data_IF_160218589750
#
_entry.id   IF_160218589750
#
_cell.length_a   1.000
_cell.length_b   1.000
_cell.length_c   1.000
_cell.angle_alpha   90.00
_cell.angle_beta   90.00
_cell.angle_gamma   90.00
#
_symmetry.space_group_name_H-M   'P 1'
#
loop_
_entity.id
_entity.type
_entity.pdbx_description
1 polymer ?
#
# COMPACT_ATOMS: atom_id res chain seq x y z
N UNK A 1 1.32 14.66 -3.79
CA UNK A 1 -0.01 13.76 -3.78
C UNK A 1 -0.12 13.54 -4.98
N UNK A 2 -0.45 12.39 -5.24
CA UNK A 2 -0.87 11.17 -5.97
C UNK A 2 -2.37 10.50 -6.12
N UNK A 3 -3.07 11.30 -5.60
CA UNK A 3 -4.47 10.61 -5.07
C UNK A 3 -5.48 10.46 -6.78
N UNK A 4 -5.13 11.86 -7.35
CA UNK A 4 -5.94 11.85 -8.48
C UNK A 4 -5.10 10.96 -9.47
N UNK A 5 -3.73 11.03 -10.05
CA UNK A 5 -3.47 10.44 -11.02
C UNK A 5 -3.18 8.62 -10.33
N UNK A 6 -3.10 8.24 -9.29
CA UNK A 6 -3.64 7.02 -8.48
C UNK A 6 -4.79 6.69 -9.11
N UNK A 7 -5.98 6.86 -8.81
CA UNK A 7 -7.40 6.78 -9.29
C UNK A 7 -7.84 6.79 -10.58
N UNK A 8 -7.50 7.93 -10.92
CA UNK A 8 -7.61 8.52 -12.51
C UNK A 8 -7.01 7.10 -14.01
N UNK A 9 -5.69 6.39 -13.35
CA UNK A 9 -4.40 6.12 -13.83
C UNK A 9 -4.47 4.81 -13.75
N UNK A 10 -4.81 4.22 -12.45
CA UNK A 10 -4.66 2.76 -12.13
C UNK A 10 -5.87 2.31 -11.56
N UNK A 11 -6.68 2.84 -10.59
CA UNK A 11 -7.43 2.14 -10.38
C UNK A 11 -8.76 1.93 -11.35
N UNK A 12 -8.92 3.42 -11.71
CA UNK A 12 -10.27 2.97 -13.16
C UNK A 12 -10.38 1.93 -13.77
N UNK A 13 -8.68 2.07 -14.49
CA UNK A 13 -8.66 1.16 -15.78
C UNK A 13 -8.56 -0.21 -15.08
N UNK A 14 -8.35 -0.33 -13.68
CA UNK A 14 -7.92 -1.98 -12.99
C UNK A 14 -9.58 -2.37 -12.88
N UNK A 15 -10.31 -1.38 -12.47
CA UNK A 15 -11.74 -2.13 -12.06
C UNK A 15 -12.38 -2.09 -13.67
N UNK A 16 -12.71 -1.03 -14.65
CA UNK A 16 -12.95 -1.69 -15.92
C UNK A 16 -12.37 -2.99 -16.17
N UNK A 17 -11.01 -3.17 -16.20
CA UNK A 17 -11.09 -4.58 -17.35
C UNK A 17 -11.24 -5.61 -16.20
N UNK A 18 -11.99 -5.56 -14.78
CA UNK A 18 -12.09 -6.79 -13.97
C UNK A 18 -11.12 -7.33 -12.98
N UNK A 19 -9.90 -6.54 -12.79
CA UNK A 19 -8.56 -7.11 -12.76
C UNK A 19 -8.56 -7.58 -11.33
N UNK A 20 -8.22 -8.29 -10.77
CA UNK A 20 -8.00 -9.01 -9.77
C UNK A 20 -7.53 -10.23 -9.58
N UNK A 21 -7.00 -10.64 -8.55
CA UNK A 21 -6.12 -12.11 -8.43
C UNK A 21 -6.45 -12.58 -6.58
N UNK A 22 -6.94 -13.50 -7.22
CA UNK A 22 -8.18 -14.45 -6.30
C UNK A 22 -8.70 -13.43 -5.29
N UNK A 23 -9.57 -12.25 -5.69
CA UNK A 23 -10.37 -11.23 -4.53
C UNK A 23 -9.08 -10.67 -3.94
N UNK A 24 -8.09 -10.41 -4.79
CA UNK A 24 -7.08 -9.55 -4.12
C UNK A 24 -7.20 -8.40 -5.03
N UNK A 25 -7.68 -7.48 -4.61
CA UNK A 25 -7.57 -6.16 -5.55
C UNK A 25 -6.37 -5.70 -6.44
N UNK A 26 -5.49 -6.02 -5.96
CA UNK A 26 -3.76 -5.69 -6.79
C UNK A 26 -3.28 -3.72 -6.48
N UNK A 27 -3.96 -3.56 -5.53
CA UNK A 27 -3.52 -2.19 -5.45
C UNK A 27 -2.19 -1.58 -4.78
N UNK A 28 -1.66 -2.52 -4.31
CA UNK A 28 -0.17 -2.37 -3.80
C UNK A 28 0.63 -2.70 -5.27
N UNK A 29 0.34 -3.77 -6.12
CA UNK A 29 0.94 -3.98 -7.12
C UNK A 29 1.35 -2.84 -8.59
N UNK A 30 0.26 -2.09 -8.49
CA UNK A 30 0.43 -0.87 -9.30
C UNK A 30 0.84 0.73 -8.51
N UNK A 31 0.36 0.60 -6.82
CA UNK A 31 0.74 1.64 -6.26
C UNK A 31 2.32 1.53 -6.00
N UNK A 32 3.23 0.79 -6.05
CA UNK A 32 5.04 0.72 -6.07
C UNK A 32 5.30 1.23 -7.11
N UNK A 33 5.07 0.97 -8.24
CA UNK A 33 5.33 1.72 -9.10
C UNK A 33 5.22 3.17 -9.97
N UNK A 34 3.56 4.02 -9.61
CA UNK A 34 3.41 5.38 -9.52
C UNK A 34 4.66 6.20 -8.56
N UNK A 35 4.98 5.27 -7.22
CA UNK A 35 5.90 6.10 -6.59
C UNK A 35 7.16 5.68 -6.65
N UNK A 36 7.52 4.80 -7.28
CA UNK A 36 9.08 5.03 -7.81
C UNK A 36 8.90 5.38 -9.00
N UNK A 37 7.99 5.68 -9.84
CA UNK A 37 8.25 7.09 -11.03
C UNK A 37 8.12 8.40 -10.78
N UNK A 38 7.82 8.36 -9.69
CA UNK A 38 7.80 9.84 -8.78
C UNK A 38 8.97 10.19 -8.31
N UNK A 39 9.66 9.10 -7.80
CA UNK A 39 11.26 9.36 -6.81
C UNK A 39 11.79 9.16 -7.98
N UNK A 40 11.99 8.48 -9.27
CA UNK A 40 12.82 9.03 -10.21
C UNK A 40 12.79 10.26 -11.14
N UNK A 41 11.52 11.20 -11.17
CA UNK A 41 11.52 12.52 -11.36
C UNK A 41 11.93 13.46 -10.26
N UNK A 42 11.68 13.20 -9.14
CA UNK A 42 12.42 13.83 -8.13
C UNK A 42 14.18 13.79 -7.93
N UNK A 43 14.46 12.80 -8.09
CA UNK A 43 15.86 12.61 -8.50
C UNK A 43 17.10 13.08 -9.56
N UNK A 44 15.71 13.50 -10.52
CA UNK A 44 16.14 13.73 -11.82
C UNK A 44 16.01 14.91 -11.69
N UNK A 45 15.03 15.74 -10.94
CA UNK A 45 14.96 17.09 -10.78
C UNK A 45 16.41 17.87 -9.91
N UNK A 46 16.37 16.97 -9.08
CA UNK A 46 17.33 17.31 -8.13
C UNK A 46 18.90 17.13 -8.10
N UNK A 47 19.09 16.32 -9.36
CA UNK A 47 20.29 15.81 -10.27
C UNK A 47 21.14 15.13 -9.14
N UNK A 48 20.38 13.66 -8.44
CA UNK A 48 20.76 13.08 -7.79
C UNK A 48 21.11 11.83 -8.18
N UNK A 49 22.22 10.84 -8.65
CA UNK A 49 22.85 9.65 -8.99
C UNK A 49 22.41 8.60 -8.66
N UNK A 50 21.11 8.58 -7.88
CA UNK A 50 21.20 7.35 -6.95
C UNK A 50 19.47 7.65 -6.24
N UNK A 51 18.83 6.60 -6.23
CA UNK A 51 17.60 6.25 -5.51
C UNK A 51 17.75 5.16 -4.52
N UNK A 52 17.50 5.23 -3.25
CA UNK A 52 16.99 4.29 -2.13
C UNK A 52 15.90 4.35 -1.28
N UNK A 53 15.50 2.58 -1.21
CA UNK A 53 13.99 2.25 -0.83
C UNK A 53 14.48 1.56 0.51
N UNK A 54 13.59 1.49 1.06
CA UNK A 54 13.63 0.32 2.67
C UNK A 54 13.08 -0.83 2.19
N UNK A 55 12.70 -1.29 1.30
CA UNK A 55 11.68 -2.74 0.88
C UNK A 55 12.84 -3.89 1.14
N UNK A 56 12.44 -4.75 2.15
CA UNK A 56 13.19 -5.89 2.61
C UNK A 56 13.38 -6.94 1.16
N UNK A 57 14.32 -7.44 1.21
CA UNK A 57 15.10 -8.72 0.02
C UNK A 57 14.22 -9.76 0.12
N UNK A 58 13.12 -10.21 1.05
CA UNK A 58 12.11 -11.24 0.51
C UNK A 58 10.83 -10.87 0.25
N UNK A 59 10.15 -9.84 -0.22
CA UNK A 59 9.17 -8.79 -0.42
C UNK A 59 8.89 -8.61 -1.83
N UNK A 60 7.47 -9.10 -2.37
CA UNK A 60 7.64 -8.61 -3.60
C UNK A 60 7.50 -6.60 -4.05
N UNK A 61 7.49 -6.17 -2.66
CA UNK A 61 7.88 -4.81 -2.95
C UNK A 61 9.36 -4.19 -3.98
N UNK A 62 10.47 -4.85 -3.05
CA UNK A 62 11.54 -4.51 -3.19
C UNK A 62 11.78 -5.00 -5.21
N UNK A 63 10.86 -5.80 -5.30
CA UNK A 63 10.74 -6.27 -7.19
C UNK A 63 9.74 -4.92 -7.97
N UNK A 64 9.29 -4.37 -7.63
CA UNK A 64 8.03 -3.80 -7.97
C UNK A 64 9.08 -2.17 -7.88
N UNK A 65 9.65 -1.88 -7.43
CA UNK A 65 10.19 -0.63 -7.05
C UNK A 65 11.67 -0.56 -7.78
N UNK A 66 12.20 -1.75 -8.10
CA UNK A 66 13.32 -1.82 -8.73
C UNK A 66 13.04 -1.68 -10.39
N UNK A 67 12.37 -2.75 -10.33
CA UNK A 67 11.94 -3.30 -12.25
C UNK A 67 11.36 -1.67 -12.50
N UNK A 68 10.35 -0.51 -11.60
CA UNK A 68 10.02 0.50 -12.09
C UNK A 68 11.12 1.43 -12.21
N UNK A 69 12.23 1.43 -11.57
CA UNK A 69 13.32 2.63 -11.23
C UNK A 69 14.22 1.98 -12.35
N UNK A 70 14.31 0.64 -12.59
CA UNK A 70 15.48 0.29 -13.92
C UNK A 70 14.49 0.65 -15.07
N UNK A 71 13.65 0.74 -15.31
CA UNK A 71 12.54 1.15 -16.67
C UNK A 71 12.22 2.18 -16.59
N UNK A 72 12.47 3.46 -15.71
CA UNK A 72 12.27 5.04 -15.97
C UNK A 72 13.91 5.41 -16.19
N UNK A 73 14.48 4.89 -15.61
CA UNK A 73 15.67 5.60 -14.73
C UNK A 73 17.21 4.53 -14.91
N UNK A 74 17.31 3.38 -15.99
CA UNK A 74 18.50 2.24 -15.97
C UNK A 74 19.51 2.71 -15.57
N UNK A 75 19.93 4.22 -15.75
CA UNK A 75 21.38 4.92 -15.29
C UNK A 75 21.66 5.45 -13.79
N UNK A 76 20.10 5.27 -12.77
CA UNK A 76 20.52 5.59 -11.38
C UNK A 76 20.79 4.35 -10.66
N UNK A 77 22.07 4.51 -9.68
CA UNK A 77 22.01 3.73 -8.92
C UNK A 77 20.88 3.39 -7.85
N UNK A 78 20.48 2.05 -7.67
CA UNK A 78 19.50 1.77 -6.45
C UNK A 78 20.32 1.20 -5.29
N UNK A 79 19.95 2.15 -4.25
CA UNK A 79 21.00 1.51 -3.02
C UNK A 79 19.09 0.74 -2.18
N UNK A 80 19.80 0.09 -1.39
CA UNK A 80 19.16 -0.99 -0.45
C UNK A 80 19.48 -1.70 0.48
N UNK A 81 19.52 -0.65 1.76
CA UNK A 81 20.32 -0.97 2.78
C UNK A 81 20.20 -2.48 3.34
N UNK A 82 18.65 -3.40 3.46
CA UNK A 82 18.27 -4.45 3.70
C UNK A 82 19.11 -5.36 3.07
N UNK A 83 19.79 -5.55 1.75
CA UNK A 83 21.16 -6.26 0.91
C UNK A 83 22.37 -6.33 1.60
N UNK A 84 22.50 -5.07 2.59
CA UNK A 84 24.06 -4.91 2.73
C UNK A 84 24.34 -4.32 4.27
N UNK A 85 23.08 -4.70 4.90
CA UNK A 85 22.80 -4.64 7.05
C UNK A 85 23.31 -5.97 7.31
N UNK A 86 24.13 -6.15 8.22
CA UNK A 86 23.50 -7.34 9.02
C UNK A 86 22.68 -7.37 9.69
N UNK A 87 21.39 -6.81 9.71
CA UNK A 87 20.05 -7.03 10.16
C UNK A 87 19.29 -7.82 9.73
N UNK A 88 18.33 -8.98 10.18
CA UNK A 88 17.42 -9.98 9.36
C UNK A 88 16.49 -10.32 9.97
N UNK A 89 15.93 -9.33 10.87
CA UNK A 89 14.94 -9.67 11.30
C UNK A 89 13.97 -7.74 11.80
N UNK A 90 12.66 -8.20 11.86
CA UNK A 90 12.15 -6.86 12.58
C UNK A 90 12.18 -6.55 13.58
N UNK A 91 12.85 -7.33 14.53
CA UNK A 91 13.29 -7.03 15.96
C UNK A 91 14.48 -6.47 16.05
N UNK A 92 15.34 -6.58 15.31
CA UNK A 92 16.74 -6.25 15.37
C UNK A 92 16.98 -4.81 14.90
N UNK A 93 15.91 -4.99 13.79
CA UNK A 93 15.65 -3.61 13.33
C UNK A 93 15.11 -2.38 14.27
N UNK A 94 14.27 -2.84 14.70
CA UNK A 94 13.78 -1.93 16.51
C UNK A 94 14.58 -2.20 17.43
N UNK A 95 15.62 -2.89 17.71
CA UNK A 95 17.12 -2.62 18.53
C UNK A 95 17.60 -1.98 17.81
N UNK A 96 18.33 -1.83 16.69
CA UNK A 96 18.74 -0.46 15.96
C UNK A 96 17.94 0.48 15.90
N UNK A 97 17.12 0.54 15.88
CA UNK A 97 15.80 2.02 15.84
C UNK A 97 16.15 2.84 17.43
N UNK A 98 15.94 1.73 18.53
CA UNK A 98 15.86 2.33 19.53
C UNK A 98 17.75 2.78 20.47
N UNK A 99 18.48 2.01 19.59
CA UNK A 99 19.95 2.38 19.75
C UNK A 99 20.43 3.30 19.04
N UNK A 100 19.50 4.13 17.80
CA UNK A 100 20.27 4.84 17.35
C UNK A 100 18.87 5.84 17.44
N UNK A 101 18.29 6.19 18.78
CA UNK A 101 17.36 7.09 19.05
C UNK A 101 16.15 7.47 17.52
N UNK A 102 15.53 6.52 16.73
CA UNK A 102 15.29 6.71 15.55
C UNK A 102 13.51 6.36 16.22
N UNK A 103 12.71 7.66 16.22
CA UNK A 103 10.88 7.72 16.63
C UNK A 103 10.29 6.83 15.87
N UNK A 104 10.28 5.37 16.41
CA UNK A 104 9.28 4.26 15.65
C UNK A 104 7.70 4.50 16.55
N UNK A 105 6.94 4.57 15.57
CA UNK A 105 5.24 4.23 16.01
C UNK A 105 5.21 3.21 15.87
N UNK A 106 5.91 2.08 16.07
CA UNK A 106 5.35 0.56 16.02
C UNK A 106 5.95 -0.16 17.33
N UNK A 107 4.85 -0.83 17.84
CA UNK A 107 5.32 -1.79 18.79
C UNK A 107 5.43 -3.24 18.09
N UNK A 108 6.41 -3.99 19.17
CA UNK A 108 6.31 -5.13 18.83
C UNK A 108 4.86 -6.62 18.82
N UNK A 109 4.40 -6.01 19.91
CA UNK A 109 2.90 -6.35 19.77
C UNK A 109 2.06 -6.15 18.58
N UNK A 110 1.76 -4.67 17.78
CA UNK A 110 0.88 -4.37 17.28
C UNK A 110 1.12 -4.36 15.32
N UNK A 111 3.13 -4.91 15.51
CA UNK A 111 3.23 -4.59 14.23
C UNK A 111 2.65 -5.69 12.75
N UNK A 112 1.72 -5.89 12.76
CA UNK A 112 1.05 -6.66 11.48
C UNK A 112 1.78 -5.36 10.34
N UNK A 113 2.40 -6.66 9.57
CA UNK A 113 2.88 -6.51 7.78
C UNK A 113 1.10 -5.63 7.57
N UNK A 114 1.68 -4.39 6.81
CA UNK A 114 -0.32 -3.77 6.01
C UNK A 114 0.48 -2.94 5.03
N UNK A 115 -0.56 -3.50 3.99
CA UNK A 115 -0.39 -3.23 2.73
C UNK A 115 -1.78 -2.40 2.54
N UNK A 116 -1.76 -0.88 3.01
CA UNK A 116 -2.31 0.39 2.78
C UNK A 116 -2.56 1.26 1.58
N UNK A 117 -3.74 1.12 1.32
CA UNK A 117 -3.65 2.18 0.09
C UNK A 117 -5.15 2.64 -0.28
N UNK A 118 -5.46 3.57 -1.36
CA UNK A 118 -6.61 4.40 -1.12
C UNK A 118 -7.93 3.04 -1.62
N UNK A 119 -7.10 1.93 -2.54
CA UNK A 119 -7.96 0.98 -3.00
C UNK A 119 -8.43 -0.57 -2.01
N UNK A 120 -7.35 -0.53 -1.22
CA UNK A 120 -7.77 -2.16 -0.39
C UNK A 120 -6.81 -1.35 0.96
N UNK A 121 -6.88 -2.70 2.18
CA UNK A 121 -6.21 -2.67 2.68
C UNK A 121 -5.82 -4.65 3.18
N UNK A 122 -4.95 -4.87 3.12
CA UNK A 122 -4.71 -6.50 3.80
C UNK A 122 -3.68 -6.01 4.88
N UNK A 123 -3.60 -7.73 5.79
CA UNK A 123 -2.45 -7.66 6.80
C UNK A 123 -1.83 -8.46 6.63
N UNK A 124 -0.83 -9.24 6.84
CA UNK A 124 -0.24 -10.59 7.19
C UNK A 124 0.66 -10.29 8.53
N UNK A 125 1.31 -11.47 9.02
CA UNK A 125 2.53 -11.59 10.30
C UNK A 125 1.59 -11.90 11.23
N UNK A 126 2.38 -11.89 12.25
CA UNK A 126 2.37 -12.40 14.03
C UNK A 126 1.00 -13.45 14.38
N UNK A 127 0.25 -13.02 14.66
CA UNK A 127 -0.91 -14.27 14.79
C UNK A 127 -1.56 -14.53 13.46
N UNK A 128 -1.39 -14.21 12.55
CA UNK A 128 -1.60 -14.32 11.14
C UNK A 128 -1.05 -15.36 10.10
N UNK A 129 0.27 -15.68 10.87
CA UNK A 129 1.14 -16.74 10.35
C UNK A 129 0.33 -18.31 10.71
N UNK A 130 0.03 -18.50 11.26
CA UNK A 130 -0.55 -19.68 12.12
C UNK A 130 -1.95 -19.38 11.36
N UNK A 131 -2.73 -21.26 10.75
CA UNK A 131 -3.81 -20.55 10.11
C UNK A 131 -4.71 -21.16 10.78
N UNK A 132 -4.15 -21.78 12.21
CA UNK A 132 -5.28 -22.13 13.44
C UNK A 132 -5.74 -21.20 14.08
N UNK A 133 -5.19 -20.03 13.90
CA UNK A 133 -5.62 -18.49 14.77
C UNK A 133 -6.73 -18.07 13.99
N UNK A 134 -8.29 -17.81 14.76
CA UNK A 134 -8.65 -16.62 14.14
C UNK A 134 -8.47 -15.36 13.85
N UNK A 135 -8.51 -14.79 12.73
CA UNK A 135 -8.56 -13.64 12.72
C UNK A 135 -9.00 -12.26 13.93
N UNK A 136 -8.06 -11.37 14.27
CA UNK A 136 -8.30 -10.14 15.69
C UNK A 136 -9.46 -9.50 15.13
N UNK A 137 -10.87 -9.63 14.47
CA UNK A 137 -11.32 -8.56 13.73
C UNK A 137 -11.76 -7.52 14.83
N UNK A 138 -12.32 -7.46 15.83
CA UNK A 138 -12.57 -7.27 16.97
C UNK A 138 -11.26 -6.40 17.54
N UNK A 139 -10.39 -6.36 17.52
CA UNK A 139 -9.23 -5.59 18.00
C UNK A 139 -8.83 -4.32 17.45
N UNK A 140 -8.77 -3.46 18.46
CA UNK A 140 -8.94 -2.23 17.99
C UNK A 140 -8.00 -1.42 17.52
N UNK A 141 -8.20 -0.83 16.12
CA UNK A 141 -6.82 -0.23 14.97
C UNK A 141 -6.81 -1.54 14.30
N UNK A 142 -7.15 -3.29 14.11
CA UNK A 142 -7.21 -3.71 13.15
C UNK A 142 -7.65 -3.87 11.81
N UNK A 143 -9.14 -3.48 11.58
CA UNK A 143 -9.63 -2.68 10.77
C UNK A 143 -9.44 -1.73 10.85
N UNK A 144 -9.00 -0.48 9.28
CA UNK A 144 -8.52 0.37 9.35
C UNK A 144 -9.69 1.40 8.41
N UNK A 145 -9.90 0.67 7.50
CA UNK A 145 -11.07 1.04 6.45
C UNK A 145 -12.24 0.44 6.65
N UNK A 146 -12.47 -0.31 7.95
CA UNK A 146 -14.23 -1.35 8.09
C UNK A 146 -14.20 -0.78 9.68
N UNK A 147 -15.24 -1.97 10.02
CA UNK A 147 -15.61 -1.60 11.16
C UNK A 147 -16.00 -3.49 11.26
N UNK A 148 -15.57 -4.43 12.26
CA UNK A 148 -16.30 -5.87 12.83
C UNK A 148 -17.62 -6.26 12.55
N UNK A 149 -18.31 -7.04 12.63
CA UNK A 149 -19.41 -7.34 11.96
C UNK A 149 -20.45 -7.47 13.54
N UNK A 150 -19.64 -7.36 14.65
CA UNK A 150 -20.15 -7.14 15.78
C UNK A 150 -20.37 -6.42 16.24
N UNK A 151 -19.80 -4.65 15.44
CA UNK A 151 -20.44 -3.22 15.49
C UNK A 151 -20.67 -2.53 13.96
N UNK A 152 -20.84 -3.65 13.48
CA UNK A 152 -21.48 -2.79 12.03
C UNK A 152 -22.92 -2.81 12.23
N UNK A 153 -23.64 -1.68 11.43
CA UNK A 153 -24.69 -1.12 11.65
C UNK A 153 -26.10 -2.64 11.24
N UNK A 154 -27.00 -2.51 12.08
CA UNK A 154 -27.83 -3.68 12.17
C UNK A 154 -28.95 -3.41 10.88
N UNK A 155 -28.91 -1.83 10.97
CA UNK A 155 -29.66 -1.22 9.57
C UNK A 155 -28.98 -1.27 8.41
N UNK A 156 -29.40 -1.95 7.31
CA UNK A 156 -29.40 -1.98 5.97
C UNK A 156 -29.81 -0.32 5.59
N UNK A 157 -28.83 0.06 4.76
CA UNK A 157 -28.63 1.06 3.91
C UNK A 157 -28.40 1.04 2.32
N UNK A 158 -29.00 1.58 1.55
CA UNK A 158 -28.92 2.09 0.09
C UNK A 158 -28.16 3.38 -0.17
N UNK A 159 -27.21 2.61 -1.22
CA UNK A 159 -26.08 3.70 -1.74
C UNK A 159 -26.53 3.24 -3.23
N UNK A 160 -26.57 4.32 -3.80
CA UNK A 160 -26.28 4.82 -5.48
C UNK A 160 -24.99 5.38 -5.69
N UNK A 161 -24.72 4.62 -6.84
CA UNK A 161 -23.50 4.80 -7.44
C UNK A 161 -24.09 4.92 -9.25
N UNK A 162 -23.53 6.23 -9.83
CA UNK A 162 -24.00 6.53 -10.86
C UNK A 162 -22.76 6.25 -11.44
N UNK A 163 -22.39 5.35 -13.16
CA UNK A 163 -21.07 5.13 -13.83
C UNK A 163 -21.67 5.80 -15.24
N UNK A 164 -20.56 5.89 -15.19
CA UNK A 164 -20.58 6.36 -17.10
C UNK A 164 -19.74 6.00 -18.00
N UNK A 165 -19.68 5.24 -18.50
CA UNK A 165 -18.49 4.01 -19.37
C UNK A 165 -17.27 3.51 -18.38
N UNK A 166 -18.15 2.94 -17.40
CA UNK A 166 -17.14 1.99 -16.26
C UNK A 166 -16.56 2.86 -15.33
N UNK A 167 -16.62 4.76 -15.44
CA UNK A 167 -16.16 5.33 -14.35
C UNK A 167 -17.25 6.31 -13.47
N UNK A 168 -17.03 5.68 -12.26
CA UNK A 168 -17.98 6.32 -10.79
C UNK A 168 -17.94 7.95 -11.56
N UNK A 169 -19.11 8.30 -11.23
CA UNK A 169 -19.17 9.85 -11.81
C UNK A 169 -20.05 10.65 -10.17
N UNK A 170 -20.77 9.40 -10.18
CA UNK A 170 -21.91 10.14 -8.41
C UNK A 170 -21.79 9.10 -6.95
N UNK A 171 -21.66 9.22 -6.31
CA UNK A 171 -22.21 8.87 -5.18
C UNK A 171 -23.13 9.39 -4.35
N UNK A 172 -24.44 8.88 -3.95
CA UNK A 172 -25.70 9.16 -3.27
C UNK A 172 -25.75 10.76 -4.13
N UNK A 173 -25.94 10.78 -5.20
CA UNK A 173 -26.59 12.35 -6.26
C UNK A 173 -25.24 13.23 -6.39
N UNK A 174 -24.00 13.16 -5.50
CA UNK A 174 -23.27 13.84 -5.67
C UNK A 174 -21.85 13.75 -6.46
N UNK A 175 -21.95 14.46 -7.31
CA UNK A 175 -21.13 14.55 -8.47
C UNK A 175 -19.25 15.19 -7.95
N UNK A 176 -19.10 14.07 -8.44
CA UNK A 176 -17.26 15.04 -7.77
C UNK A 176 -16.35 14.01 -8.91
N UNK A 177 -14.79 14.67 -9.07
CA UNK A 177 -14.18 13.45 -9.37
C UNK A 177 -13.81 12.32 -8.86
N UNK A 178 -13.64 11.27 -9.77
CA UNK A 178 -13.25 9.80 -9.04
C UNK A 178 -12.25 9.85 -8.09
N UNK A 179 -11.41 10.75 -7.97
CA UNK A 179 -10.48 10.08 -6.86
C UNK A 179 -11.19 10.85 -5.35
N UNK A 180 -12.23 11.61 -5.46
CA UNK A 180 -13.03 11.93 -4.25
C UNK A 180 -13.94 10.89 -3.83
N UNK A 181 -14.69 10.43 -5.34
CA UNK A 181 -15.42 9.26 -4.37
C UNK A 181 -15.31 7.98 -4.26
N UNK A 182 -13.71 7.17 -5.05
CA UNK A 182 -13.31 6.23 -4.22
C UNK A 182 -12.67 6.60 -2.74
#
# INVERSE_FOLDING_TARGET
DLTDEFVEDYVIPTMQAGADYEGYLLGTSFARPILAKRVVEIARAEGADAVCHGSTGKGNDQVRFELAIMHFAPDLKIITPWREWDIQSRDEEIDYAEAHHIPLKISRETNYSKDKNLWHLSHEGLDLEDPGNEPQYDKPGFLELGVSPKTAPDKSEFVELEFEKGVQISLQGDKRKPAVLI
#
